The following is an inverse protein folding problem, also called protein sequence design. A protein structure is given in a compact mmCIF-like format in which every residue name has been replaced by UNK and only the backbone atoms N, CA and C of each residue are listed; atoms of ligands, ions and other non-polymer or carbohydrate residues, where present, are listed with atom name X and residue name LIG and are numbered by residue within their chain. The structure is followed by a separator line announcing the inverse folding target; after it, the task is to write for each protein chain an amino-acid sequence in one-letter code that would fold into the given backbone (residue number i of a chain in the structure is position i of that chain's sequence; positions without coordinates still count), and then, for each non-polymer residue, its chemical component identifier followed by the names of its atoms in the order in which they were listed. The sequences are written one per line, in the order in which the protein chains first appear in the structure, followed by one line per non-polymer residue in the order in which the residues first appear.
data_IF_937620085382
#
_entry.id   IF_937620085382
#
_cell.length_a   1.000
_cell.length_b   1.000
_cell.length_c   1.000
_cell.angle_alpha   90.00
_cell.angle_beta   90.00
_cell.angle_gamma   90.00
#
_symmetry.space_group_name_H-M   'P 1'
#
loop_
_entity.id
_entity.type
_entity.pdbx_description
1 polymer ?
#
# COMPACT_ATOMS: atom_id res chain seq x y z
N UNK A 1 -4.09 7.72 41.97
CA UNK A 1 -4.62 7.51 40.15
C UNK A 1 -3.22 7.53 39.89
N UNK A 2 -2.13 8.19 39.74
CA UNK A 2 -1.01 8.00 38.82
C UNK A 2 0.21 7.13 39.37
N UNK A 3 -0.03 6.94 40.58
CA UNK A 3 0.50 5.66 41.21
C UNK A 3 0.31 4.38 40.98
N UNK A 4 -0.82 4.41 40.68
CA UNK A 4 -1.76 3.06 39.97
C UNK A 4 -1.56 2.91 38.96
N UNK A 5 -1.25 3.89 38.12
CA UNK A 5 -0.94 3.86 36.58
C UNK A 5 0.03 3.33 36.62
N UNK A 6 1.14 4.02 37.09
CA UNK A 6 2.69 3.84 37.11
C UNK A 6 2.25 1.79 37.41
N UNK A 7 1.56 1.37 38.75
CA UNK A 7 1.99 0.06 39.02
C UNK A 7 1.14 -1.09 37.76
N UNK A 8 -0.28 -0.75 37.43
CA UNK A 8 -0.42 -0.83 36.54
C UNK A 8 0.29 -1.22 35.51
N UNK A 9 1.25 -0.23 34.79
CA UNK A 9 2.11 -0.19 33.88
C UNK A 9 3.06 -1.23 33.81
N UNK A 10 3.67 -1.19 35.53
CA UNK A 10 4.81 -1.92 35.69
C UNK A 10 4.21 -3.63 35.49
N UNK A 11 2.99 -3.59 36.32
CA UNK A 11 2.39 -5.05 36.26
C UNK A 11 2.02 -5.54 35.15
N UNK A 12 1.63 -4.58 33.63
CA UNK A 12 1.63 -5.42 32.39
C UNK A 12 2.84 -5.82 31.45
N UNK A 13 3.72 -4.88 32.28
CA UNK A 13 5.56 -4.92 31.40
C UNK A 13 6.09 -6.17 32.18
N UNK A 14 5.44 -6.58 33.73
CA UNK A 14 6.22 -7.99 34.27
C UNK A 14 5.41 -9.13 33.71
N UNK A 15 4.30 -9.06 32.83
CA UNK A 15 3.54 -9.86 32.60
C UNK A 15 3.56 -9.84 30.92
N UNK A 16 4.35 -10.80 30.61
CA UNK A 16 4.59 -10.74 28.88
C UNK A 16 3.78 -11.71 28.47
N UNK A 17 3.05 -12.05 29.43
CA UNK A 17 1.87 -13.54 28.48
C UNK A 17 0.88 -13.27 28.59
N UNK A 18 -0.06 -12.10 29.83
CA UNK A 18 -1.08 -11.75 29.55
C UNK A 18 -1.57 -10.39 29.01
N UNK A 19 -2.45 -10.41 27.54
CA UNK A 19 -2.69 -9.93 26.55
C UNK A 19 -3.85 -8.87 27.52
N UNK A 20 -3.80 -7.85 26.82
CA UNK A 20 -4.33 -6.44 27.67
C UNK A 20 -5.58 -6.01 26.28
N UNK A 21 -4.85 -5.59 25.55
CA UNK A 21 -6.02 -5.05 24.13
C UNK A 21 -7.41 -5.62 23.92
N UNK A 22 -7.29 -7.16 23.96
CA UNK A 22 -8.78 -7.53 23.90
C UNK A 22 -9.80 -7.16 25.07
N UNK A 23 -9.85 -7.00 26.13
CA UNK A 23 -10.33 -6.56 27.00
C UNK A 23 -10.79 -5.05 27.06
N UNK A 24 -10.15 -4.40 26.88
CA UNK A 24 -10.40 -2.64 26.33
C UNK A 24 -10.61 -2.17 24.66
N UNK A 25 -10.90 -3.19 24.23
CA UNK A 25 -11.25 -3.05 23.08
C UNK A 25 -12.89 -3.28 22.58
N UNK A 26 -13.51 -2.22 22.06
CA UNK A 26 -14.97 -2.51 21.73
C UNK A 26 -15.47 -3.50 20.54
N UNK A 27 -14.81 -4.69 20.47
CA UNK A 27 -14.88 -5.41 19.51
C UNK A 27 -15.02 -6.92 20.11
N UNK A 28 -16.13 -7.52 19.43
CA UNK A 28 -16.06 -9.21 19.08
C UNK A 28 -14.95 -10.17 18.69
N UNK A 29 -13.92 -10.60 19.50
CA UNK A 29 -12.70 -11.43 19.26
C UNK A 29 -12.79 -12.36 18.43
N UNK A 30 -12.27 -12.76 17.61
CA UNK A 30 -11.84 -13.93 17.30
C UNK A 30 -10.88 -14.70 17.53
N UNK A 31 -10.32 -15.88 17.89
CA UNK A 31 -9.04 -16.05 18.61
C UNK A 31 -8.00 -16.24 17.60
N UNK A 32 -8.27 -16.28 16.33
CA UNK A 32 -6.95 -16.31 15.74
C UNK A 32 -6.81 -14.92 15.61
N UNK A 33 -7.28 -13.27 15.51
CA UNK A 33 -6.89 -12.52 15.50
C UNK A 33 -6.21 -11.69 16.76
N UNK A 34 -5.74 -12.89 17.70
CA UNK A 34 -4.80 -12.82 18.80
C UNK A 34 -2.89 -13.01 18.39
N UNK A 35 -3.12 -13.95 17.60
CA UNK A 35 -1.90 -14.47 16.80
C UNK A 35 -0.49 -13.38 16.78
N UNK A 36 -1.41 -12.47 15.75
CA UNK A 36 -0.20 -10.89 15.71
C UNK A 36 0.25 -10.47 16.69
N UNK A 37 -0.52 -10.54 18.20
CA UNK A 37 -0.42 -9.78 18.83
C UNK A 37 0.34 -10.02 19.96
N UNK A 38 0.06 -11.88 20.41
CA UNK A 38 1.26 -12.22 20.79
C UNK A 38 2.56 -12.50 20.03
N UNK A 39 2.69 -12.72 19.13
CA UNK A 39 3.63 -12.65 18.09
C UNK A 39 4.55 -11.41 18.62
N UNK A 40 3.93 -10.19 18.05
CA UNK A 40 4.28 -8.68 18.63
C UNK A 40 4.83 -8.77 19.90
N UNK A 41 4.13 -8.50 21.09
CA UNK A 41 4.26 -8.63 22.29
C UNK A 41 6.25 -9.29 22.71
N UNK A 42 6.13 -10.28 22.07
CA UNK A 42 7.24 -11.17 22.33
C UNK A 42 8.67 -10.65 21.29
N UNK A 43 8.28 -9.87 20.16
CA UNK A 43 9.57 -9.16 19.99
C UNK A 43 10.12 -7.62 20.68
N UNK A 44 10.87 -7.65 20.91
CA UNK A 44 11.51 -6.56 21.37
C UNK A 44 11.74 -5.32 20.42
N UNK A 45 11.36 -5.97 19.46
CA UNK A 45 10.58 -4.60 17.84
C UNK A 45 9.86 -5.81 17.28
N UNK A 46 8.59 -4.64 17.34
CA UNK A 46 7.58 -5.59 16.31
C UNK A 46 7.91 -5.20 14.99
N UNK A 47 8.36 -6.12 14.65
CA UNK A 47 8.36 -5.98 13.03
C UNK A 47 7.96 -6.99 12.32
N UNK A 48 6.48 -7.14 12.30
CA UNK A 48 5.53 -8.24 11.84
C UNK A 48 4.73 -8.10 10.56
N UNK A 49 5.03 -8.57 9.76
CA UNK A 49 4.07 -8.74 8.28
C UNK A 49 2.74 -9.38 8.84
N UNK A 50 1.26 -9.08 8.86
CA UNK A 50 -0.17 -9.79 8.79
C UNK A 50 -0.50 -9.84 7.66
N UNK A 51 0.02 -11.06 6.81
CA UNK A 51 -0.16 -11.47 5.62
C UNK A 51 -1.51 -12.20 5.60
N UNK A 52 -2.99 -12.11 6.38
CA UNK A 52 -3.72 -12.89 6.07
C UNK A 52 -4.95 -12.65 5.55
N UNK A 53 -5.51 -13.62 5.01
CA UNK A 53 -6.59 -13.32 3.78
C UNK A 53 -7.35 -12.05 3.77
N UNK A 54 -7.99 -12.08 2.92
CA UNK A 54 -9.10 -10.77 2.55
C UNK A 54 -10.15 -10.75 3.84
N UNK A 55 -10.20 -9.93 4.40
CA UNK A 55 -11.99 -9.76 5.28
C UNK A 55 -11.67 -10.68 6.20
N UNK A 56 -10.42 -11.46 6.63
CA UNK A 56 -10.12 -11.53 8.22
C UNK A 56 -9.89 -10.35 9.28
N UNK A 57 -9.41 -9.42 9.10
CA UNK A 57 -10.21 -8.49 10.16
C UNK A 57 -8.35 -7.38 10.07
N UNK A 58 -7.53 -8.04 9.59
CA UNK A 58 -6.18 -6.66 9.84
C UNK A 58 -6.00 -5.58 10.18
N UNK A 59 -7.02 -4.88 10.16
CA UNK A 59 -6.95 -3.45 10.46
C UNK A 59 -7.68 -4.25 11.72
N UNK A 60 -8.57 -4.87 12.57
CA UNK A 60 -8.64 -4.92 13.90
C UNK A 60 -7.32 -5.41 14.44
N UNK A 61 -7.07 -6.02 14.12
CA UNK A 61 -5.26 -7.38 14.31
C UNK A 61 -4.39 -6.21 14.36
N UNK A 62 -4.24 -5.12 13.29
CA UNK A 62 -3.33 -4.10 13.83
C UNK A 62 -3.68 -3.28 15.12
N UNK A 63 -4.80 -3.04 15.09
CA UNK A 63 -5.69 -2.04 16.17
C UNK A 63 -5.37 -2.69 17.39
N UNK A 64 -5.53 -3.91 17.68
CA UNK A 64 -5.05 -4.49 19.15
C UNK A 64 -3.69 -4.64 19.33
N UNK A 65 -2.46 -4.91 18.10
CA UNK A 65 -1.09 -4.64 18.66
C UNK A 65 -1.00 -2.90 18.73
N UNK A 66 -1.57 -2.64 18.23
CA UNK A 66 -1.70 -1.02 18.61
C UNK A 66 -2.16 -0.46 20.13
N UNK A 67 -2.91 -1.37 20.62
CA UNK A 67 -3.62 -0.70 21.69
C UNK A 67 -2.92 -1.69 22.70
N UNK A 68 -1.83 -2.82 22.39
CA UNK A 68 -1.44 -3.32 23.40
C UNK A 68 -0.10 -2.59 23.98
N UNK A 69 1.04 -1.88 22.44
CA UNK A 69 1.80 -1.59 22.54
C UNK A 69 1.73 0.21 23.22
N UNK A 70 0.53 0.86 23.55
CA UNK A 70 0.25 1.97 24.03
C UNK A 70 -0.05 1.30 25.25
N UNK A 71 -0.62 0.37 25.90
CA UNK A 71 -0.87 -0.26 27.31
C UNK A 71 0.12 -0.38 28.10
N UNK A 72 1.21 -0.98 26.90
CA UNK A 72 2.95 -1.37 27.75
C UNK A 72 3.70 -0.26 27.60
N UNK A 73 3.17 0.72 27.25
CA UNK A 73 3.99 2.30 26.88
C UNK A 73 5.05 2.12 26.39
N UNK A 74 5.27 1.05 25.15
CA UNK A 74 6.02 0.53 23.75
C UNK A 74 5.95 1.95 23.32
N UNK A 75 4.95 2.10 22.22
CA UNK A 75 4.65 3.72 21.98
C UNK A 75 3.33 4.38 21.88
N UNK A 76 4.01 5.39 21.47
CA UNK A 76 3.26 6.58 21.61
C UNK A 76 3.03 7.92 20.15
N UNK A 77 3.93 8.14 19.78
CA UNK A 77 3.52 8.57 18.17
C UNK A 77 3.72 6.66 17.10
N UNK A 78 2.27 7.18 16.58
CA UNK A 78 1.79 6.32 15.30
C UNK A 78 1.99 6.72 14.04
N UNK A 79 2.30 6.56 12.93
CA UNK A 79 2.01 6.68 11.18
C UNK A 79 1.32 5.51 11.35
N UNK A 80 0.17 6.14 10.35
CA UNK A 80 -0.83 4.72 9.74
C UNK A 80 -0.24 5.02 7.98
N UNK A 81 0.28 4.55 7.35
CA UNK A 81 0.55 4.34 5.99
C UNK A 81 -0.49 3.92 5.13
N UNK A 82 -1.88 4.11 4.62
CA UNK A 82 -2.50 3.30 3.53
C UNK A 82 -2.99 4.06 2.49
N UNK A 83 -3.83 3.32 1.38
CA UNK A 83 -4.40 4.05 0.21
C UNK A 83 -5.37 5.11 0.97
N UNK A 84 -5.48 6.18 -0.32
CA UNK A 84 -6.15 7.66 0.28
C UNK A 84 -8.08 7.24 0.44
N UNK A 85 -8.18 6.11 -0.29
CA UNK A 85 -9.32 5.13 -0.15
C UNK A 85 -10.22 5.09 1.12
N UNK A 86 -8.85 4.25 2.07
CA UNK A 86 -9.13 3.42 3.16
C UNK A 86 -8.71 4.76 4.41
N UNK A 87 -8.11 5.86 4.37
CA UNK A 87 -7.78 6.76 5.41
C UNK A 87 -8.97 6.87 6.51
N UNK A 88 -9.98 7.37 5.94
CA UNK A 88 -11.21 7.62 7.04
C UNK A 88 -11.76 6.17 7.34
N UNK A 89 -11.80 4.87 6.67
CA UNK A 89 -11.87 3.85 7.34
C UNK A 89 -11.03 3.87 8.46
N UNK A 90 -9.83 3.70 8.80
CA UNK A 90 -9.00 3.26 9.38
C UNK A 90 -9.01 4.43 10.35
N UNK A 91 -9.52 5.83 10.43
CA UNK A 91 -9.73 6.84 11.45
C UNK A 91 -10.83 6.38 12.27
N UNK A 92 -12.43 6.12 11.12
CA UNK A 92 -13.57 5.51 12.06
C UNK A 92 -13.21 4.49 13.26
N UNK A 93 -12.40 3.37 12.24
CA UNK A 93 -12.03 1.99 12.67
C UNK A 93 -11.48 1.96 14.39
N UNK A 94 -10.27 2.79 14.07
CA UNK A 94 -9.74 3.37 15.21
C UNK A 94 -10.12 3.64 16.76
N UNK A 95 -10.88 4.97 16.07
CA UNK A 95 -11.82 5.69 17.26
C UNK A 95 -12.85 4.78 17.93
N UNK A 96 -13.53 4.15 16.83
CA UNK A 96 -14.99 3.37 17.14
C UNK A 96 -14.33 2.28 18.00
N UNK A 97 -13.90 1.53 17.54
CA UNK A 97 -13.38 0.23 18.42
C UNK A 97 -12.56 0.63 19.37
N UNK A 98 -11.30 0.66 19.01
CA UNK A 98 -10.00 0.93 19.95
C UNK A 98 -10.10 2.68 20.97
N UNK A 99 -11.38 3.37 20.66
CA UNK A 99 -10.85 4.64 21.68
C UNK A 99 -10.24 5.65 21.08
N UNK A 100 -9.27 5.30 20.03
CA UNK A 100 -7.72 5.75 19.92
C UNK A 100 -8.12 7.18 18.51
N UNK A 101 -8.12 8.14 18.97
CA UNK A 101 -8.11 9.13 18.14
C UNK A 101 -6.82 9.94 17.07
N UNK A 102 -6.91 9.19 16.07
CA UNK A 102 -5.93 9.68 14.70
C UNK A 102 -7.22 10.77 13.83
N UNK A 103 -5.31 11.38 13.15
CA UNK A 103 -5.56 12.76 12.63
C UNK A 103 -5.15 12.57 11.12
N UNK A 104 -6.17 12.74 10.29
CA UNK A 104 -5.43 12.07 8.82
C UNK A 104 -4.78 13.38 8.29
N UNK A 105 -3.87 13.45 7.66
CA UNK A 105 -2.49 14.40 7.21
C UNK A 105 -2.83 14.67 5.53
N UNK A 106 -3.28 15.69 5.36
CA UNK A 106 -3.26 15.77 3.41
C UNK A 106 -3.33 17.33 3.66
N UNK A 107 -3.36 17.42 2.31
CA UNK A 107 -2.97 18.95 1.95
C UNK A 107 -3.62 19.88 2.67
N UNK A 108 -5.42 19.20 2.93
CA UNK A 108 -5.75 20.36 3.71
C UNK A 108 -5.86 20.61 5.11
N UNK A 109 -5.63 19.04 5.90
CA UNK A 109 -5.17 19.43 6.96
C UNK A 109 -3.61 20.05 7.19
N UNK A 110 -2.67 20.24 5.99
CA UNK A 110 -1.53 20.81 6.24
C UNK A 110 -2.14 22.52 6.07
N UNK A 111 -2.39 23.07 5.38
CA UNK A 111 -3.39 24.14 5.36
C UNK A 111 -3.79 25.02 6.58
N UNK A 112 -4.88 23.69 7.07
CA UNK A 112 -5.31 24.22 8.27
C UNK A 112 -4.47 24.44 9.30
N UNK A 113 -3.26 23.49 9.41
CA UNK A 113 -2.56 23.38 10.28
C UNK A 113 -1.84 24.95 10.51
N UNK A 114 -1.77 25.38 9.24
CA UNK A 114 -0.43 26.43 8.84
C UNK A 114 -1.89 27.90 9.44
N UNK A 115 -3.20 27.82 9.48
CA UNK A 115 -3.80 28.84 9.66
C UNK A 115 -4.01 29.10 11.30
N UNK A 116 -3.96 28.07 11.91
CA UNK A 116 -4.19 27.69 13.28
C UNK A 116 -2.69 28.02 13.76
N UNK A 117 -1.61 27.33 13.95
CA UNK A 117 -0.44 27.39 14.32
C UNK A 117 0.93 28.00 13.39
N UNK A 118 0.45 28.69 12.42
CA UNK A 118 1.58 29.49 11.72
C UNK A 118 1.94 29.02 10.53
N UNK A 119 3.20 29.05 9.90
CA UNK A 119 3.89 28.61 8.63
C UNK A 119 4.73 27.66 8.87
N UNK A 120 5.39 27.55 9.96
CA UNK A 120 6.22 26.67 10.27
C UNK A 120 5.69 25.59 11.19
N UNK A 121 4.55 25.15 11.30
CA UNK A 121 3.68 24.00 12.03
C UNK A 121 4.63 23.04 11.19
N UNK A 122 4.84 22.10 11.34
CA UNK A 122 4.88 20.56 11.05
C UNK A 122 3.79 19.41 11.14
N UNK A 123 3.50 18.96 9.90
CA UNK A 123 1.79 18.63 10.44
C UNK A 123 2.95 16.66 11.11
N UNK A 124 3.58 15.93 10.64
CA UNK A 124 4.35 14.80 11.90
C UNK A 124 4.48 15.01 12.93
N UNK A 125 4.79 16.46 13.84
CA UNK A 125 4.45 16.66 15.15
C UNK A 125 3.31 17.38 15.77
N UNK A 126 2.09 17.62 14.97
CA UNK A 126 1.23 18.15 15.24
C UNK A 126 0.35 17.21 16.49
N UNK A 127 0.45 16.30 16.17
CA UNK A 127 -0.47 15.21 16.83
C UNK A 127 0.47 13.84 17.15
N UNK A 128 0.39 12.95 18.34
CA UNK A 128 0.78 11.60 18.37
C UNK A 128 0.58 10.75 17.05
N UNK A 129 -0.52 10.07 16.87
CA UNK A 129 -1.25 9.40 16.60
C UNK A 129 -1.56 9.75 14.92
N UNK A 130 -1.22 9.55 13.34
CA UNK A 130 -1.34 10.33 12.64
C UNK A 130 -1.64 9.15 11.19
N UNK A 131 -2.15 9.42 10.21
CA UNK A 131 -2.75 8.62 9.30
C UNK A 131 -2.25 9.34 7.75
N UNK A 132 -1.54 8.72 7.12
CA UNK A 132 -1.96 9.19 5.89
C UNK A 132 -1.45 8.80 4.63
N UNK A 133 -1.62 8.69 3.46
CA UNK A 133 -1.37 8.19 2.44
C UNK A 133 -0.13 7.88 1.60
N UNK A 134 0.14 7.10 0.93
CA UNK A 134 1.60 6.96 0.54
C UNK A 134 1.41 7.98 -0.45
N UNK A 135 0.46 7.70 -1.91
CA UNK A 135 0.22 8.77 -3.05
C UNK A 135 1.03 10.28 -2.57
N UNK A 136 0.27 10.81 -1.20
CA UNK A 136 0.63 11.92 -0.74
C UNK A 136 1.81 12.14 -0.07
N UNK A 137 2.00 11.43 1.16
CA UNK A 137 3.38 11.24 1.24
C UNK A 137 4.53 11.16 0.56
N UNK A 138 4.69 10.62 -0.79
CA UNK A 138 5.94 10.31 -1.66
C UNK A 138 6.27 11.74 -2.47
N UNK A 139 5.37 12.73 -2.32
CA UNK A 139 5.25 14.25 -2.79
C UNK A 139 6.42 14.48 -1.57
N UNK A 140 7.15 15.83 -2.67
CA UNK A 140 8.39 16.49 -2.01
C UNK A 140 7.98 17.58 -0.61
N UNK A 141 6.54 18.26 -0.45
CA UNK A 141 6.17 19.04 0.20
C UNK A 141 6.38 18.16 1.56
N UNK A 142 5.06 16.90 1.92
CA UNK A 142 5.47 16.19 2.66
C UNK A 142 7.10 15.82 3.36
N UNK A 143 7.69 15.22 2.17
CA UNK A 143 8.87 14.41 2.51
C UNK A 143 9.65 15.55 2.80
N UNK A 144 9.90 16.72 2.57
CA UNK A 144 10.62 17.83 3.32
C UNK A 144 10.47 17.77 4.51
N UNK A 145 8.72 18.29 5.35
CA UNK A 145 8.51 18.19 6.66
C UNK A 145 8.96 17.07 7.20
N UNK A 146 8.85 15.69 6.68
CA UNK A 146 9.16 14.76 7.61
C UNK A 146 10.91 14.66 7.93
N UNK A 147 11.60 15.20 6.72
CA UNK A 147 13.13 15.33 7.04
C UNK A 147 13.36 16.54 8.07
N UNK A 148 12.43 17.60 8.29
CA UNK A 148 13.18 18.34 9.14
C UNK A 148 12.78 17.89 10.59
N UNK A 149 11.78 16.98 10.91
CA UNK A 149 11.79 16.72 12.43
C UNK A 149 12.24 15.44 12.56
N UNK A 150 13.07 14.57 11.26
CA UNK A 150 13.79 13.46 11.22
C UNK A 150 15.44 13.79 12.02
N UNK A 151 15.63 12.64 12.46
CA UNK A 151 18.05 13.42 12.75
C UNK A 151 17.75 12.37 11.49
N UNK A 152 19.64 13.40 11.08
CA UNK A 152 19.88 13.11 9.83
C UNK A 152 20.35 11.50 9.68
N UNK A 153 20.53 11.27 10.79
CA UNK A 153 20.80 9.66 10.48
C UNK A 153 19.94 9.06 11.80
N UNK A 154 19.71 7.79 11.83
CA UNK A 154 18.87 6.65 12.48
C UNK A 154 19.49 6.55 13.50
N UNK A 155 19.27 7.21 14.87
CA UNK A 155 19.18 6.89 16.39
C UNK A 155 18.49 6.41 17.15
N UNK A 156 19.22 5.79 18.17
CA UNK A 156 18.04 5.07 19.14
C UNK A 156 18.26 6.22 20.29
N UNK A 157 16.87 6.53 20.72
CA UNK A 157 16.04 5.75 20.94
C UNK A 157 15.05 6.25 19.17
N UNK A 158 14.25 5.65 18.30
CA UNK A 158 13.74 6.16 17.26
C UNK A 158 12.67 7.14 17.71
N UNK A 159 13.24 8.03 16.62
CA UNK A 159 12.41 9.37 16.64
C UNK A 159 11.07 8.97 16.53
N UNK A 160 10.38 8.43 15.82
CA UNK A 160 8.71 7.47 15.83
C UNK A 160 9.12 6.26 16.43
N UNK A 161 7.88 5.50 16.97
CA UNK A 161 7.78 4.30 17.46
C UNK A 161 7.13 2.88 16.67
N UNK A 162 5.90 3.77 16.05
CA UNK A 162 5.06 2.59 14.93
C UNK A 162 5.02 2.81 13.98
N UNK A 163 5.27 2.65 12.79
CA UNK A 163 4.51 2.75 11.82
C UNK A 163 4.05 1.17 11.25
N UNK A 164 2.64 1.73 10.43
CA UNK A 164 1.91 1.03 9.82
C UNK A 164 1.57 1.38 8.34
N UNK A 165 2.05 0.47 7.71
CA UNK A 165 1.84 0.11 6.41
C UNK A 165 0.63 -0.74 5.76
N UNK A 166 -0.34 -0.22 5.31
CA UNK A 166 -1.57 -1.04 5.14
C UNK A 166 -1.65 -1.32 2.91
N UNK A 167 -1.84 -2.32 2.75
CA UNK A 167 -1.48 -3.06 1.29
C UNK A 167 -0.40 -2.29 0.73
N UNK A 168 0.86 -3.32 1.56
CA UNK A 168 2.40 -2.96 1.52
C UNK A 168 2.95 -3.34 0.64
N UNK A 169 2.16 -4.72 -0.51
CA UNK A 169 2.22 -4.94 -1.30
C UNK A 169 2.65 -3.79 -2.67
N UNK A 170 1.99 -2.40 -2.34
CA UNK A 170 2.08 -1.33 -3.48
C UNK A 170 3.42 -0.42 -2.88
N UNK A 171 3.74 -1.12 -1.53
CA UNK A 171 5.68 -0.07 -1.66
C UNK A 171 6.38 -1.31 -1.91
N UNK A 172 6.20 -2.17 -2.32
CA UNK A 172 7.28 -3.21 -2.97
C UNK A 172 7.61 -2.58 -4.30
N UNK A 173 9.09 -2.82 -4.48
CA UNK A 173 9.44 -2.70 -6.10
C UNK A 173 8.82 -3.05 -6.77
N UNK A 174 8.60 -2.98 -8.09
CA UNK A 174 7.60 -3.36 -8.92
C UNK A 174 8.50 -3.41 -9.98
N UNK A 175 9.60 -4.79 -10.54
CA UNK A 175 10.51 -4.60 -11.79
C UNK A 175 10.48 -6.04 -12.13
N UNK A 176 9.81 -6.72 -13.36
CA UNK A 176 10.35 -7.49 -14.28
C UNK A 176 11.36 -6.73 -15.01
N UNK A 177 12.53 -7.22 -14.97
CA UNK A 177 13.94 -7.04 -15.39
C UNK A 177 15.27 -6.80 -14.78
N UNK A 178 16.19 -7.03 -14.98
CA UNK A 178 17.56 -7.27 -14.56
C UNK A 178 17.96 -5.88 -13.54
N UNK A 179 17.46 -4.94 -13.15
CA UNK A 179 17.17 -3.98 -12.00
C UNK A 179 16.24 -3.54 -11.79
N UNK A 180 15.53 -4.02 -10.44
CA UNK A 180 14.08 -3.41 -10.28
C UNK A 180 14.47 -2.00 -9.71
N UNK A 181 13.66 -1.23 -10.46
CA UNK A 181 14.03 0.59 -9.95
C UNK A 181 13.19 0.72 -9.11
N UNK A 182 13.22 1.21 -7.55
CA UNK A 182 12.30 1.66 -6.81
C UNK A 182 11.59 2.71 -6.81
N UNK A 183 9.83 2.05 -6.71
CA UNK A 183 9.42 3.42 -7.12
C UNK A 183 8.96 4.13 -6.62
N UNK A 184 8.59 5.72 -6.46
CA UNK A 184 8.32 7.19 -5.71
C UNK A 184 7.62 6.62 -4.36
N UNK A 185 6.95 5.38 -4.16
CA UNK A 185 6.02 4.67 -3.15
C UNK A 185 7.14 3.61 -2.23
N UNK A 186 7.98 3.33 -2.87
CA UNK A 186 8.94 2.23 -2.30
C UNK A 186 10.43 3.27 -1.29
N UNK A 187 10.79 4.15 -2.24
CA UNK A 187 11.97 5.09 -2.13
C UNK A 187 11.32 6.31 -0.70
N UNK A 188 9.79 6.79 -0.42
CA UNK A 188 9.14 7.16 0.64
C UNK A 188 9.28 6.64 1.35
N UNK A 189 8.69 5.15 1.61
CA UNK A 189 8.81 4.35 2.99
C UNK A 189 10.26 3.86 3.59
N UNK A 190 11.08 3.42 2.67
CA UNK A 190 12.56 3.41 2.52
C UNK A 190 13.10 4.41 3.41
N UNK A 191 13.17 5.62 3.15
CA UNK A 191 13.46 7.29 3.24
C UNK A 191 12.89 7.64 5.19
N UNK A 192 11.81 6.85 5.26
CA UNK A 192 11.19 6.90 6.71
C UNK A 192 11.47 5.60 7.90
N UNK A 193 11.39 4.60 6.93
CA UNK A 193 11.13 3.22 8.13
C UNK A 193 12.07 3.11 8.86
N UNK A 194 13.44 3.38 8.53
CA UNK A 194 14.62 2.97 9.77
C UNK A 194 14.61 4.11 10.57
N UNK A 195 13.51 5.15 10.40
CA UNK A 195 13.50 6.21 11.71
C UNK A 195 11.58 5.26 12.88
N UNK A 196 11.42 4.80 12.53
CA UNK A 196 10.44 4.33 13.59
C UNK A 196 11.50 2.89 14.12
N UNK A 197 10.95 2.06 15.27
CA UNK A 197 10.92 1.25 16.85
C UNK A 197 10.51 0.20 15.87
N UNK A 198 9.61 0.15 15.43
CA UNK A 198 8.11 -0.53 15.34
C UNK A 198 7.63 -1.06 13.75
N UNK A 199 7.29 -1.52 13.24
CA UNK A 199 7.34 -1.85 11.56
C UNK A 199 5.63 -2.83 11.71
N UNK A 200 4.91 -2.61 11.42
CA UNK A 200 3.76 -3.31 11.00
C UNK A 200 3.19 -3.30 9.77
N UNK A 201 3.77 -4.26 9.23
CA UNK A 201 2.76 -4.20 7.41
C UNK A 201 1.90 -5.02 7.43
N UNK A 202 0.91 -4.54 6.74
CA UNK A 202 -0.19 -5.57 6.44
C UNK A 202 -0.60 -5.63 4.80
N UNK A 203 -0.46 -6.86 4.27
CA UNK A 203 -1.17 -7.23 2.91
C UNK A 203 -1.97 -8.67 2.89
N UNK A 204 -3.12 -8.71 2.07
CA UNK A 204 -3.44 -10.00 1.86
C UNK A 204 -2.67 -10.57 0.55
N UNK A 205 -2.10 -9.92 0.10
CA UNK A 205 -1.01 -10.39 -0.98
C UNK A 205 0.17 -9.93 -1.03
N UNK A 206 1.10 -10.49 0.01
CA UNK A 206 2.71 -10.03 0.01
C UNK A 206 3.01 -10.05 -0.94
N UNK A 207 3.20 -11.24 -1.94
CA UNK A 207 3.83 -12.17 -2.96
C UNK A 207 3.21 -11.39 -4.72
N UNK A 208 3.64 -10.52 -5.45
CA UNK A 208 3.38 -10.37 -6.34
C UNK A 208 3.65 -11.35 -7.40
N UNK A 209 4.51 -12.00 -7.08
CA UNK A 209 4.60 -13.12 -8.54
C UNK A 209 6.41 -12.91 -8.25
N UNK A 210 6.80 -11.87 -7.98
CA UNK A 210 8.48 -11.54 -8.48
C UNK A 210 9.17 -11.69 -7.11
N UNK A 211 10.36 -12.13 -6.54
CA UNK A 211 11.04 -12.85 -5.88
C UNK A 211 12.11 -11.84 -5.02
N UNK A 212 12.17 -10.46 -6.23
CA UNK A 212 12.97 -9.31 -5.73
C UNK A 212 12.00 -8.30 -4.84
N UNK A 213 10.80 -8.07 -4.85
CA UNK A 213 9.48 -7.37 -5.08
C UNK A 213 9.70 -7.67 -3.05
N UNK A 214 9.24 -8.81 -2.92
CA UNK A 214 9.22 -10.29 -2.13
C UNK A 214 10.38 -9.51 -0.80
N UNK A 215 11.40 -9.95 -1.48
CA UNK A 215 12.70 -9.77 -0.77
C UNK A 215 13.12 -8.57 0.03
N UNK A 216 12.78 -7.26 -1.13
CA UNK A 216 12.97 -5.52 -0.59
C UNK A 216 11.49 -5.41 0.80
N UNK A 217 10.59 -6.00 0.22
CA UNK A 217 9.42 -6.00 1.19
C UNK A 217 9.79 -6.88 2.79
N UNK A 218 10.71 -7.39 2.78
CA UNK A 218 10.86 -8.00 3.95
C UNK A 218 11.81 -7.54 4.39
N UNK A 219 12.80 -6.94 3.65
CA UNK A 219 13.82 -5.77 4.06
C UNK A 219 13.51 -4.41 4.50
N UNK A 220 12.23 -4.06 3.85
CA UNK A 220 11.91 -2.71 4.15
C UNK A 220 11.08 -3.33 5.86
N UNK A 221 10.61 -4.10 6.11
CA UNK A 221 9.96 -4.82 7.23
C UNK A 221 11.16 -4.48 8.56
N UNK A 222 12.21 -5.56 8.25
CA UNK A 222 13.47 -6.19 8.85
C UNK A 222 15.04 -6.36 7.79
N UNK A 223 15.45 -4.94 8.06
CA UNK A 223 16.62 -4.73 7.41
C UNK A 223 18.08 -5.66 8.18
N UNK A 224 17.83 -6.06 9.53
CA UNK A 224 19.04 -7.07 10.49
C UNK A 224 18.38 -8.34 9.50
N UNK A 225 17.39 -8.78 9.41
CA UNK A 225 17.41 -10.07 9.06
C UNK A 225 16.89 -10.52 7.72
N UNK A 226 16.36 -9.75 6.75
CA UNK A 226 16.23 -9.70 5.39
C UNK A 226 16.74 -8.32 4.02
N UNK A 227 17.95 -9.04 3.38
CA UNK A 227 17.90 -8.28 2.04
C UNK A 227 17.74 -8.75 0.94
N UNK A 228 17.74 -7.61 0.44
CA UNK A 228 17.19 -7.32 -1.09
C UNK A 228 18.09 -8.53 -2.19
N UNK A 229 16.95 -9.63 -2.79
CA UNK A 229 17.83 -10.52 -3.37
C UNK A 229 18.11 -11.79 -3.17
N UNK A 230 18.05 -11.95 -1.61
CA UNK A 230 18.41 -13.10 -0.99
C UNK A 230 17.42 -13.44 -0.37
N UNK A 231 17.31 -14.91 -0.79
CA UNK A 231 16.42 -15.81 -0.44
C UNK A 231 16.04 -16.14 0.73
N UNK A 232 14.69 -15.62 2.11
CA UNK A 232 14.65 -15.37 3.20
C UNK A 232 14.82 -16.61 3.87
N UNK A 233 15.34 -16.80 4.82
CA UNK A 233 15.37 -18.18 5.71
C UNK A 233 14.19 -18.73 6.38
N UNK A 234 13.62 -19.85 6.08
CA UNK A 234 12.01 -20.06 6.64
C UNK A 234 12.02 -19.46 8.33
N UNK A 235 12.63 -19.83 8.52
CA UNK A 235 12.67 -19.92 10.15
C UNK A 235 12.94 -18.12 10.71
N UNK A 236 13.59 -17.07 9.89
CA UNK A 236 13.16 -15.92 10.60
C UNK A 236 11.87 -15.87 9.62
N UNK A 237 11.35 -16.06 8.67
CA UNK A 237 10.19 -15.73 7.64
C UNK A 237 9.01 -16.07 8.85
N UNK A 238 9.05 -16.85 9.35
CA UNK A 238 8.02 -17.72 10.31
C UNK A 238 7.94 -16.84 11.68
N UNK A 239 9.11 -16.30 12.15
CA UNK A 239 9.36 -15.26 13.11
C UNK A 239 8.44 -13.88 12.91
N UNK A 240 8.57 -13.70 11.60
CA UNK A 240 7.92 -12.27 11.45
C UNK A 240 6.61 -12.12 10.61
N UNK A 241 6.39 -13.24 10.00
CA UNK A 241 5.26 -13.02 9.11
C UNK A 241 3.89 -13.85 9.72
N UNK A 242 2.57 -13.75 10.03
CA UNK A 242 1.50 -14.29 10.25
C UNK A 242 0.69 -14.55 8.85
N UNK A 243 0.54 -15.24 8.83
CA UNK A 243 -0.14 -16.11 7.18
C UNK A 243 -1.47 -16.78 7.46
N UNK A 244 -2.78 -16.47 7.55
CA UNK A 244 -3.38 -17.87 7.60
C UNK A 244 -4.65 -17.63 6.17
N UNK A 245 -5.27 -18.45 5.50
CA UNK A 245 -6.33 -18.43 4.46
C UNK A 245 -7.59 -18.89 5.44
N UNK A 246 -8.74 -18.20 4.97
CA UNK A 246 -9.98 -18.86 5.51
C UNK A 246 -10.09 -20.18 5.53
N UNK A 247 -9.05 -20.89 4.80
CA UNK A 247 -9.62 -22.27 4.70
C UNK A 247 -8.78 -22.64 5.99
N UNK A 248 -7.80 -22.02 6.57
CA UNK A 248 -7.15 -22.36 7.59
C UNK A 248 -8.44 -22.40 9.08
N UNK A 249 -8.85 -21.52 9.07
CA UNK A 249 -9.28 -20.97 10.02
C UNK A 249 -10.65 -22.50 10.59
N UNK A 250 -10.41 -22.82 11.99
CA UNK A 250 -11.69 -23.89 12.00
C UNK A 250 -12.19 -23.60 13.15
N UNK A 251 -13.22 -23.42 13.97
CA UNK A 251 -13.95 -23.27 15.09
C UNK A 251 -13.42 -24.21 16.40
N UNK A 252 -13.42 -24.26 17.65
CA UNK A 252 -12.73 -24.99 18.88
C UNK A 252 -13.50 -26.23 18.35
N UNK A 253 -14.22 -26.77 17.72
CA UNK A 253 -14.59 -28.06 17.51
C UNK A 253 -14.25 -28.77 15.85
N UNK A 254 -13.26 -27.91 15.40
CA UNK A 254 -12.34 -28.16 14.09
C UNK A 254 -13.46 -28.26 12.91
N UNK A 255 -14.47 -27.33 12.59
CA UNK A 255 -14.89 -26.87 11.95
C UNK A 255 -15.30 -25.70 11.31
N UNK A 256 -14.90 -25.69 9.65
CA UNK A 256 -14.70 -24.45 9.13
C UNK A 256 -15.40 -23.38 9.33
N UNK A 257 -14.91 -21.89 9.50
CA UNK A 257 -15.66 -21.17 9.68
C UNK A 257 -16.22 -20.40 8.68
N UNK A 258 -15.22 -20.29 7.67
CA UNK A 258 -15.72 -19.92 6.25
C UNK A 258 -16.31 -20.37 5.60
N UNK A 259 -17.56 -20.56 4.52
CA UNK A 259 -18.09 -21.17 3.15
C UNK A 259 -16.53 -21.44 2.31
N UNK A 260 -16.83 -22.92 2.36
CA UNK A 260 -15.85 -23.08 0.93
C UNK A 260 -16.52 -22.41 -0.79
N UNK A 261 -15.48 -21.77 -1.12
CA UNK A 261 -15.57 -20.63 -2.68
C UNK A 261 -15.36 -21.80 -3.96
N UNK A 262 -16.75 -21.68 -4.08
CA UNK A 262 -16.83 -22.98 -5.35
C UNK A 262 -16.66 -22.07 -6.79
N UNK A 263 -15.76 -22.49 -7.29
CA UNK A 263 -15.32 -21.27 -8.61
C UNK A 263 -16.24 -22.42 -10.31
N UNK A 264 -16.67 -21.78 -10.87
CA UNK A 264 -17.96 -22.49 -11.86
C UNK A 264 -17.11 -21.45 -13.18
N UNK A 265 -16.52 -21.27 -13.56
CA UNK A 265 -16.29 -20.73 -14.92
C UNK A 265 -17.40 -21.22 -16.12
N UNK A 266 -17.75 -20.00 -16.17
CA UNK A 266 -18.87 -19.86 -17.46
C UNK A 266 -18.22 -19.32 -19.20
N UNK A 267 -17.99 -20.57 -19.62
CA UNK A 267 -17.03 -20.95 -20.60
C UNK A 267 -17.85 -19.85 -22.16
N UNK A 268 -18.15 -18.77 -22.64
CA UNK A 268 -18.35 -18.12 -23.36
C UNK A 268 -18.10 -18.55 -25.39
N UNK A 269 -18.51 -18.87 -26.05
CA UNK A 269 -18.40 -19.05 -27.31
C UNK A 269 -18.69 -18.10 -27.80
N UNK A 270 -17.34 -17.49 -28.82
CA UNK A 270 -17.19 -16.30 -29.58
C UNK A 270 -17.89 -16.70 -30.75
N UNK A 271 -18.78 -15.73 -31.70
CA UNK A 271 -19.11 -15.62 -32.80
C UNK A 271 -17.78 -15.83 -34.04
N UNK A 272 -18.46 -15.81 -35.43
CA UNK A 272 -17.36 -15.74 -36.12
C UNK A 272 -17.36 -14.11 -36.23
N UNK A 273 -17.86 -13.41 -36.21
CA UNK A 273 -17.67 -11.80 -35.98
C UNK A 273 -16.60 -11.50 -35.19
N UNK A 274 -17.00 -11.67 -33.85
CA UNK A 274 -16.15 -11.40 -32.20
C UNK A 274 -14.95 -12.07 -32.73
N UNK A 275 -14.34 -13.23 -33.52
CA UNK A 275 -13.44 -13.79 -33.60
C UNK A 275 -12.48 -13.05 -34.76
N UNK A 276 -13.59 -12.68 -36.18
CA UNK A 276 -12.89 -11.96 -36.65
C UNK A 276 -12.17 -10.64 -35.98
N UNK A 277 -12.78 -9.55 -35.36
CA UNK A 277 -12.52 -8.40 -35.17
C UNK A 277 -11.87 -8.45 -33.92
N UNK A 278 -11.21 -9.69 -33.02
CA UNK A 278 -10.25 -9.78 -32.39
C UNK A 278 -9.04 -9.82 -33.06
N UNK A 279 -8.93 -10.92 -34.04
CA UNK A 279 -7.93 -11.14 -35.32
C UNK A 279 -7.52 -10.16 -35.64
N UNK A 280 -8.58 -9.11 -36.63
CA UNK A 280 -8.11 -8.09 -37.10
C UNK A 280 -7.34 -6.78 -36.17
N UNK A 281 -7.54 -6.93 -34.94
CA UNK A 281 -7.38 -5.59 -33.80
C UNK A 281 -5.77 -6.00 -33.49
N UNK A 282 -5.67 -7.46 -33.30
CA UNK A 282 -4.51 -8.07 -32.85
C UNK A 282 -3.35 -8.33 -34.19
N UNK A 283 -3.88 -8.23 -35.50
CA UNK A 283 -3.15 -7.89 -36.74
C UNK A 283 -2.57 -6.79 -36.74
N UNK A 284 -3.42 -5.45 -36.60
CA UNK A 284 -3.00 -4.25 -36.11
C UNK A 284 -2.27 -3.35 -35.01
N UNK A 285 -2.40 -4.20 -34.05
CA UNK A 285 -1.34 -4.23 -32.80
C UNK A 285 0.18 -4.68 -33.60
N UNK A 286 0.40 -5.73 -34.05
CA UNK A 286 1.54 -6.23 -34.94
C UNK A 286 2.36 -5.22 -35.22
N UNK A 287 1.37 -5.07 -36.64
CA UNK A 287 2.21 -4.34 -37.92
C UNK A 287 2.69 -2.68 -36.83
N UNK A 288 1.71 -2.19 -35.83
CA UNK A 288 1.90 -0.62 -35.41
C UNK A 288 3.27 -1.00 -34.41
N UNK A 289 3.35 -2.16 -33.71
CA UNK A 289 4.49 -2.58 -33.19
C UNK A 289 6.16 -2.52 -34.08
N UNK A 290 5.76 -3.52 -35.37
CA UNK A 290 6.75 -3.53 -35.71
C UNK A 290 7.42 -1.86 -36.11
N UNK A 291 6.54 -1.25 -36.89
CA UNK A 291 6.51 -0.24 -37.39
C UNK A 291 7.49 0.75 -36.52
N UNK A 292 6.73 0.86 -35.23
CA UNK A 292 7.23 1.82 -33.85
C UNK A 292 8.79 1.67 -33.23
N UNK A 293 9.19 0.35 -33.59
CA UNK A 293 10.49 -0.07 -33.30
C UNK A 293 11.34 0.59 -33.96
N UNK A 294 11.44 0.92 -35.13
CA UNK A 294 12.45 1.31 -35.22
C UNK A 294 12.61 3.37 -35.41
N UNK A 295 11.11 4.11 -34.89
CA UNK A 295 11.26 5.12 -34.58
C UNK A 295 11.80 5.72 -33.26
N UNK A 296 11.87 4.86 -32.08
CA UNK A 296 12.06 5.47 -30.99
C UNK A 296 10.72 5.96 -30.42
N UNK A 297 9.71 5.35 -29.89
CA UNK A 297 8.51 5.88 -29.12
C UNK A 297 7.81 4.73 -28.76
N UNK A 298 7.82 3.94 -28.69
CA UNK A 298 7.68 2.59 -28.18
C UNK A 298 6.35 2.47 -27.18
N UNK A 299 6.16 3.08 -25.86
CA UNK A 299 5.63 2.83 -24.65
C UNK A 299 4.50 3.46 -25.04
N UNK A 300 4.65 5.00 -25.84
CA UNK A 300 3.00 5.89 -26.24
C UNK A 300 2.21 4.90 -26.90
N UNK A 301 2.78 4.02 -27.81
CA UNK A 301 2.34 3.12 -28.59
C UNK A 301 1.47 1.95 -28.12
N UNK A 302 2.15 1.64 -27.37
CA UNK A 302 1.94 0.25 -26.46
C UNK A 302 0.67 0.90 -25.66
N UNK A 303 0.71 1.78 -25.05
CA UNK A 303 -0.38 2.24 -24.22
C UNK A 303 -1.44 2.29 -24.71
N UNK A 304 -1.65 3.39 -26.32
CA UNK A 304 -2.57 2.93 -26.97
C UNK A 304 -3.20 2.32 -27.65
N UNK A 305 -2.60 1.27 -28.07
CA UNK A 305 -2.71 -0.25 -28.40
C UNK A 305 -3.60 -1.04 -27.41
N UNK A 306 -2.80 -1.23 -26.25
CA UNK A 306 -3.20 -1.71 -24.88
C UNK A 306 -5.13 -0.60 -24.51
N UNK A 307 -5.33 0.38 -24.95
CA UNK A 307 -6.28 1.03 -24.57
C UNK A 307 -7.44 0.74 -25.68
N UNK A 308 -7.16 0.18 -27.10
CA UNK A 308 -8.07 -0.15 -27.83
C UNK A 308 -8.52 -1.37 -27.80
N UNK A 309 -7.94 -2.36 -27.04
CA UNK A 309 -7.94 -3.93 -26.43
C UNK A 309 -8.53 -3.90 -25.84
N UNK A 310 -8.09 -2.81 -24.51
CA UNK A 310 -9.13 -2.59 -23.44
C UNK A 310 -10.88 -1.96 -23.90
N UNK A 311 -10.78 -1.30 -25.15
CA UNK A 311 -12.44 -0.78 -24.98
C UNK A 311 -12.94 -1.79 -25.88
N UNK A 312 -12.30 -2.38 -26.76
CA UNK A 312 -12.91 -3.43 -27.62
C UNK A 312 -13.85 -4.98 -26.20
N UNK A 313 -12.97 -5.30 -25.30
CA UNK A 313 -13.22 -5.85 -24.14
C UNK A 313 -14.63 -5.27 -23.57
N UNK A 314 -14.82 -4.10 -23.74
CA UNK A 314 -15.90 -2.87 -22.89
C UNK A 314 -17.26 -3.22 -23.55
N UNK A 315 -17.15 -2.30 -24.77
CA UNK A 315 -18.28 -2.69 -25.39
C UNK A 315 -18.06 -2.07 -27.16
N UNK A 316 -18.52 -2.37 -28.30
CA UNK A 316 -18.57 -2.08 -29.53
C UNK A 316 -18.93 -0.44 -29.60
N UNK A 317 -20.02 -0.13 -28.66
CA UNK A 317 -19.62 1.77 -28.49
C UNK A 317 -18.31 2.11 -28.03
N UNK A 318 -18.03 1.81 -27.45
CA UNK A 318 -16.67 2.12 -26.47
C UNK A 318 -15.65 2.23 -27.32
N UNK A 319 -15.38 0.78 -27.78
CA UNK A 319 -14.20 0.63 -29.05
C UNK A 319 -14.28 1.68 -30.34
N UNK A 320 -15.64 1.77 -30.51
CA UNK A 320 -15.65 2.86 -31.90
C UNK A 320 -15.72 4.33 -31.35
N UNK A 321 -15.92 4.49 -30.49
CA UNK A 321 -15.87 6.46 -30.22
C UNK A 321 -13.73 6.45 -29.64
N UNK A 322 -13.36 5.46 -29.31
CA UNK A 322 -11.71 5.70 -28.72
C UNK A 322 -11.48 5.21 -30.38
N UNK A 323 -11.92 4.34 -31.86
CA UNK A 323 -10.75 4.40 -32.60
C UNK A 323 -11.27 5.64 -33.71
N UNK A 324 -12.17 6.01 -33.66
CA UNK A 324 -12.59 7.44 -34.38
C UNK A 324 -11.13 8.06 -33.38
N UNK A 325 -11.14 8.19 -32.28
CA UNK A 325 -10.49 9.70 -31.42
C UNK A 325 -8.67 9.36 -32.41
N UNK A 326 -8.96 7.93 -32.31
CA UNK A 326 -7.40 7.33 -32.63
C UNK A 326 -6.80 7.51 -34.51
N UNK A 327 -8.23 7.48 -34.95
CA UNK A 327 -7.86 7.63 -36.56
C UNK A 327 -7.64 9.21 -36.29
N UNK A 328 -8.25 10.28 -35.77
CA UNK A 328 -7.65 11.46 -35.65
C UNK A 328 -6.84 11.97 -35.97
N UNK A 329 -6.14 11.09 -34.65
CA UNK A 329 -4.59 11.79 -34.26
C UNK A 329 -3.72 11.49 -35.34
N UNK A 330 -3.68 9.58 -35.86
CA UNK A 330 -3.11 9.33 -36.71
C UNK A 330 -3.43 10.54 -37.97
N UNK A 331 -4.30 10.66 -38.72
CA UNK A 331 -4.80 11.79 -39.58
C UNK A 331 -4.44 13.29 -39.59
N UNK A 332 -4.87 13.52 -38.16
CA UNK A 332 -4.45 15.16 -37.74
C UNK A 332 -2.47 15.36 -37.53
N UNK A 333 -1.97 14.27 -37.80
CA UNK A 333 -0.22 14.14 -37.78
C UNK A 333 0.14 14.34 -39.23
N UNK A 334 -0.65 14.43 -40.23
CA UNK A 334 -0.63 14.21 -41.38
C UNK A 334 -0.69 15.08 -41.63
N UNK A 335 -1.28 16.65 -41.54
CA UNK A 335 -1.51 18.01 -41.98
C UNK A 335 -0.51 18.97 -41.44
N UNK A 336 0.64 18.48 -40.41
CA UNK A 336 1.69 20.10 -40.06
C UNK A 336 3.14 19.80 -40.96
N UNK A 337 3.17 19.49 -42.12
CA UNK A 337 4.33 19.71 -43.01
C UNK A 337 4.13 19.68 -44.51
N UNK A 338 3.06 21.31 -44.21
CA UNK A 338 3.32 21.82 -45.42
C UNK A 338 3.52 23.59 -44.76
N UNK A 339 4.85 24.10 -45.71
CA UNK A 339 5.14 25.26 -45.33
C UNK A 339 4.81 26.64 -46.12
N UNK A 340 3.24 26.61 -46.40
CA UNK A 340 2.97 27.43 -46.85
C UNK A 340 1.84 28.47 -46.01
N UNK A 341 1.56 29.22 -45.25
CA UNK A 341 0.67 29.53 -44.87
C UNK A 341 0.85 30.95 -43.75
N UNK A 342 2.20 31.04 -44.19
CA UNK A 342 2.48 32.31 -42.82
C UNK A 342 3.03 33.55 -43.34
N UNK A 343 2.79 33.61 -44.89
CA UNK A 343 2.77 34.96 -45.66
C UNK A 343 1.80 36.10 -46.08
N UNK A 344 0.73 35.70 -45.98
CA UNK A 344 -0.32 36.23 -45.75
C UNK A 344 -1.06 37.27 -44.89
N UNK A 345 -1.01 37.51 -44.08
CA UNK A 345 -0.97 38.26 -42.75
C UNK A 345 -0.76 39.32 -42.54
N UNK A 346 0.87 39.90 -42.88
CA UNK A 346 1.43 40.87 -42.54
C UNK A 346 0.84 41.95 -43.50
N UNK A 347 0.14 41.94 -44.36
CA UNK A 347 -0.51 43.49 -45.41
C UNK A 347 -2.28 42.88 -45.48
N UNK A 348 -3.03 43.45 -44.07
CA UNK A 348 -3.81 44.20 -44.33
C UNK A 348 -4.39 44.86 -42.67
#
# INVERSE_FOLDING_TARGET
AFLDAVRWGSATNADVQALQSPFRSGIAMEDYQLDPVVRGIQMPRVNLLIADDVGLGKTIEAGLVVQELLLRHRARTILIVCPASLQLKWQAEMLEKFGLEFRVVDTSYLRELRRCRGIHANPWSSFPRLITSVDWLKNEIPMRFIREVMPLVPSYPRKFDLLIVDEAHNVAPSGGGNYALDSLRTQAIRAIALHFEHRLFLSATPHNGYPESWTSLLELLDDQRFARGVIPNQDHLARVMVRRLKTDITDAQGNPIFPMRKLEPLEIQYTGEERHIHAVLTEYTRLRQASNREQGGGHATEFVLKLLKKRLFSSPAAFAGTLEEHRKTLLGKKRQGGTEALEQRVLR
#
